data_IF_414398755604
#
_entry.id   IF_414398755604
#
_cell.length_a   1.000
_cell.length_b   1.000
_cell.length_c   1.000
_cell.angle_alpha   90.00
_cell.angle_beta   90.00
_cell.angle_gamma   90.00
#
_symmetry.space_group_name_H-M   'P 1'
#
loop_
_entity.id
_entity.type
_entity.pdbx_description
1 polymer ?
#
# COMPACT_ATOMS: atom_id res chain seq x y z
N UNK A 1 13.29 14.84 -22.76
CA UNK A 1 13.75 13.96 -21.67
C UNK A 1 12.41 13.55 -20.88
N UNK A 2 11.78 13.14 -21.13
CA UNK A 2 10.25 13.21 -20.41
C UNK A 2 10.02 11.90 -20.46
N UNK A 3 9.97 11.19 -21.58
CA UNK A 3 9.49 9.91 -22.30
C UNK A 3 9.91 8.72 -21.49
N UNK A 4 11.31 8.73 -20.87
CA UNK A 4 12.18 7.94 -20.33
C UNK A 4 11.87 7.64 -18.83
N UNK A 5 11.46 8.76 -18.42
CA UNK A 5 10.65 8.48 -16.89
C UNK A 5 9.57 7.61 -17.03
N UNK A 6 8.84 7.98 -17.75
CA UNK A 6 7.68 7.44 -17.97
C UNK A 6 7.66 5.64 -18.23
N UNK A 7 8.46 5.86 -19.10
CA UNK A 7 8.40 3.75 -19.41
C UNK A 7 9.48 3.42 -18.29
N UNK A 8 9.96 4.10 -17.44
CA UNK A 8 10.88 3.19 -16.41
C UNK A 8 9.37 2.84 -15.53
N UNK A 9 8.65 4.18 -14.96
CA UNK A 9 7.67 4.19 -14.35
C UNK A 9 6.78 3.18 -14.32
N UNK A 10 6.14 2.46 -15.89
CA UNK A 10 5.68 1.68 -16.64
C UNK A 10 6.39 0.27 -15.82
N UNK A 11 7.50 0.44 -16.68
CA UNK A 11 8.11 -1.00 -16.56
C UNK A 11 8.17 -1.36 -14.70
N UNK A 12 8.40 -0.40 -13.59
CA UNK A 12 8.08 -0.73 -12.40
C UNK A 12 6.73 -1.21 -11.74
N UNK A 13 5.80 -0.64 -12.63
CA UNK A 13 4.24 -0.73 -12.43
C UNK A 13 4.24 -1.84 -12.35
N UNK A 14 4.72 -2.74 -13.51
CA UNK A 14 4.71 -3.78 -14.66
C UNK A 14 5.09 -5.03 -13.76
N UNK A 15 6.59 -4.84 -13.22
CA UNK A 15 7.04 -5.60 -12.66
C UNK A 15 6.43 -5.87 -11.18
N UNK A 16 6.05 -4.86 -10.37
CA UNK A 16 5.60 -4.68 -9.26
C UNK A 16 4.22 -5.64 -9.10
N UNK A 17 3.38 -5.65 -10.44
CA UNK A 17 2.35 -6.27 -10.40
C UNK A 17 2.70 -7.87 -11.16
N UNK A 18 3.60 -8.34 -12.05
CA UNK A 18 4.15 -9.26 -12.27
C UNK A 18 4.67 -10.11 -10.82
N UNK A 19 5.54 -9.21 -9.95
CA UNK A 19 5.71 -9.72 -8.93
C UNK A 19 4.47 -10.30 -7.92
N UNK A 20 3.58 -9.35 -8.00
CA UNK A 20 2.31 -9.74 -6.80
C UNK A 20 1.78 -11.18 -7.75
N UNK A 21 1.89 -11.39 -9.03
CA UNK A 21 1.29 -12.41 -9.73
C UNK A 21 2.32 -13.71 -9.27
N UNK A 22 2.83 -13.98 -8.49
CA UNK A 22 4.27 -14.94 -8.12
C UNK A 22 3.50 -15.55 -7.18
N UNK A 23 3.13 -16.71 -7.15
CA UNK A 23 2.65 -18.05 -6.20
C UNK A 23 4.01 -17.67 -4.85
N UNK A 24 5.14 -17.74 -5.67
CA UNK A 24 6.45 -17.90 -4.70
C UNK A 24 6.10 -17.18 -3.42
N UNK A 25 5.84 -15.99 -3.44
CA UNK A 25 5.91 -14.98 -1.77
C UNK A 25 4.73 -15.85 -0.96
N UNK A 26 4.92 -16.80 -0.84
CA UNK A 26 4.09 -17.53 0.41
C UNK A 26 4.68 -17.17 1.87
N UNK A 27 4.42 -16.18 2.74
CA UNK A 27 4.82 -15.39 3.49
C UNK A 27 4.53 -16.37 4.79
N UNK A 28 4.74 -17.58 4.76
CA UNK A 28 4.76 -18.34 6.27
C UNK A 28 4.70 -17.61 7.67
N UNK A 29 4.25 -16.59 7.96
CA UNK A 29 4.01 -16.32 9.37
C UNK A 29 3.49 -17.40 10.02
N UNK A 30 4.11 -17.80 11.09
CA UNK A 30 3.90 -19.46 11.81
C UNK A 30 2.95 -19.09 12.48
N UNK A 31 2.48 -18.23 12.43
CA UNK A 31 1.12 -18.02 13.74
C UNK A 31 -0.13 -17.24 13.45
N UNK A 32 0.04 -16.93 12.42
CA UNK A 32 -1.58 -16.54 11.19
C UNK A 32 -1.80 -16.56 10.39
N UNK A 33 -2.31 -17.67 9.83
CA UNK A 33 -2.66 -18.31 8.43
C UNK A 33 -3.45 -17.31 7.98
N UNK A 34 -2.97 -16.98 6.92
CA UNK A 34 -3.41 -16.18 5.75
C UNK A 34 -3.49 -16.26 4.58
N UNK A 35 -5.18 -16.29 4.06
CA UNK A 35 -5.22 -17.30 2.85
C UNK A 35 -3.99 -16.84 1.86
N UNK A 36 -3.21 -17.77 0.88
CA UNK A 36 -2.33 -17.57 0.43
C UNK A 36 -2.68 -16.87 -0.96
N UNK A 37 -3.69 -16.69 -1.12
CA UNK A 37 -4.15 -15.65 -2.37
C UNK A 37 -3.87 -13.69 -1.89
N UNK A 38 -3.72 -13.74 -0.51
CA UNK A 38 -3.43 -12.51 -0.21
C UNK A 38 -1.81 -11.93 -0.21
N UNK A 39 -1.08 -12.78 -0.03
CA UNK A 39 0.62 -12.51 0.21
C UNK A 39 0.91 -11.18 -0.92
N UNK A 40 0.71 -11.53 -2.21
CA UNK A 40 1.01 -10.58 -2.90
C UNK A 40 0.36 -9.20 -2.95
N UNK A 41 -1.19 -9.39 -2.45
CA UNK A 41 -1.63 -7.91 -2.11
C UNK A 41 -1.01 -7.28 -1.41
N UNK A 42 -0.34 -7.95 -0.07
CA UNK A 42 -0.09 -8.10 1.32
C UNK A 42 1.39 -7.01 0.78
N UNK A 43 2.47 -7.63 -0.41
CA UNK A 43 3.58 -6.55 -0.26
C UNK A 43 2.62 -5.63 -1.43
N UNK A 44 2.23 -5.33 -2.14
CA UNK A 44 1.58 -4.34 -2.70
C UNK A 44 1.30 -2.85 -2.04
N UNK A 45 1.00 -3.48 -0.90
CA UNK A 45 0.28 -2.79 0.58
C UNK A 45 1.03 -1.73 0.92
N UNK A 46 2.68 -2.78 1.37
CA UNK A 46 3.59 -2.35 1.97
C UNK A 46 4.41 -1.10 1.22
N UNK A 47 4.53 -1.47 -0.21
CA UNK A 47 4.93 -0.86 -1.33
C UNK A 47 4.43 0.68 -1.53
N UNK A 48 2.85 0.25 -1.60
CA UNK A 48 2.10 1.59 -1.61
C UNK A 48 1.81 2.35 -0.44
N UNK A 49 1.77 1.72 0.89
CA UNK A 49 2.07 2.51 2.08
C UNK A 49 3.60 2.95 2.23
N UNK A 50 4.76 2.53 1.51
CA UNK A 50 5.74 3.18 1.93
C UNK A 50 5.65 4.66 1.19
N UNK A 51 5.26 4.57 -0.41
CA UNK A 51 5.37 5.63 -1.14
C UNK A 51 4.06 6.35 -1.08
N UNK A 52 2.88 6.32 -0.20
CA UNK A 52 1.96 7.24 0.89
C UNK A 52 2.61 8.12 1.77
N UNK A 53 3.60 7.19 2.54
CA UNK A 53 4.06 7.70 3.86
C UNK A 53 5.12 8.65 3.57
N UNK A 54 6.55 8.24 2.38
CA UNK A 54 7.35 9.38 1.60
C UNK A 54 6.63 10.02 1.51
N UNK A 55 5.65 10.12 0.34
CA UNK A 55 4.65 10.99 -0.09
C UNK A 55 4.60 12.43 0.85
N UNK A 56 4.03 11.89 1.71
CA UNK A 56 2.80 12.81 3.02
C UNK A 56 4.38 13.40 3.26
N UNK A 57 5.83 12.70 3.99
CA UNK A 57 6.84 13.21 4.49
C UNK A 57 7.58 14.64 3.76
N UNK A 58 7.58 14.38 2.05
CA UNK A 58 7.55 15.17 1.52
C UNK A 58 7.12 16.23 1.10
N UNK A 59 5.89 16.14 1.09
CA UNK A 59 4.31 17.09 1.00
C UNK A 59 4.07 17.75 2.02
N UNK A 60 4.98 17.49 3.39
CA UNK A 60 4.73 18.02 4.44
C UNK A 60 5.31 19.58 4.54
N UNK A 61 4.61 20.45 5.26
CA UNK A 61 4.86 21.58 5.85
C UNK A 61 6.29 21.71 6.83
N UNK A 62 7.31 22.28 5.99
CA UNK A 62 8.79 22.33 6.93
C UNK A 62 8.83 22.90 8.55
N UNK A 63 9.01 21.96 9.17
CA UNK A 63 8.82 22.57 10.45
C UNK A 63 8.63 21.91 11.36
N UNK A 64 7.15 21.21 10.60
CA UNK A 64 6.00 20.88 11.30
C UNK A 64 6.42 18.88 11.64
N UNK A 65 6.49 18.22 12.99
CA UNK A 65 6.27 17.20 13.54
C UNK A 65 5.32 16.35 12.69
N UNK A 66 5.82 15.07 12.09
CA UNK A 66 4.86 14.22 11.90
C UNK A 66 3.61 13.72 12.61
N UNK A 67 3.72 13.97 13.58
CA UNK A 67 2.50 13.80 15.07
C UNK A 67 1.69 14.86 15.06
N UNK A 68 2.25 15.92 14.34
CA UNK A 68 0.99 16.75 14.42
C UNK A 68 0.58 17.42 12.98
N UNK A 69 1.03 16.77 12.60
CA UNK A 69 0.03 16.83 11.01
C UNK A 69 -1.29 17.50 11.29
N UNK A 70 -2.10 16.57 12.07
CA UNK A 70 -3.37 16.31 12.00
C UNK A 70 -4.49 17.68 12.49
N UNK A 71 -3.36 19.19 12.96
CA UNK A 71 -3.56 20.13 13.60
C UNK A 71 -3.22 21.19 12.67
N UNK A 72 -3.03 21.21 11.46
CA UNK A 72 -2.11 21.79 10.56
C UNK A 72 -3.15 22.00 9.58
N UNK A 73 -3.23 22.75 8.83
CA UNK A 73 -3.80 23.06 7.52
C UNK A 73 -3.37 22.32 5.75
N UNK A 74 -3.63 20.94 5.93
CA UNK A 74 -2.91 20.53 4.72
C UNK A 74 -2.76 21.30 3.46
N UNK A 75 -2.17 21.04 2.23
CA UNK A 75 -1.73 21.07 0.96
C UNK A 75 -2.48 20.33 0.14
N UNK A 76 -3.72 20.70 -0.55
CA UNK A 76 -4.24 19.63 -1.48
C UNK A 76 -3.28 17.98 -1.91
N UNK A 77 -2.33 18.35 -2.11
CA UNK A 77 -1.24 17.26 -2.58
C UNK A 77 -1.25 16.57 -1.17
N UNK A 78 -0.82 16.63 0.19
CA UNK A 78 -0.57 16.15 1.30
C UNK A 78 -1.67 15.42 1.76
N UNK A 79 -3.07 16.20 1.35
CA UNK A 79 -4.32 15.89 1.58
C UNK A 79 -4.61 14.75 0.63
N UNK A 80 -3.89 14.53 -0.47
CA UNK A 80 -4.32 13.61 -1.70
C UNK A 80 -3.64 12.07 -0.96
N UNK A 81 -2.12 12.46 -1.08
CA UNK A 81 -1.31 11.05 -0.29
C UNK A 81 -2.42 10.62 1.37
N UNK A 82 -2.78 11.28 2.06
CA UNK A 82 -3.43 11.04 3.45
C UNK A 82 -4.98 9.94 2.78
N UNK A 83 -5.73 10.41 2.26
CA UNK A 83 -6.82 10.48 1.67
C UNK A 83 -6.19 8.98 0.85
N UNK A 84 -5.60 8.58 -0.15
CA UNK A 84 -4.62 7.86 -0.74
C UNK A 84 -4.33 6.53 0.04
N UNK A 85 -3.63 6.99 0.93
CA UNK A 85 -3.43 5.70 2.22
C UNK A 85 -4.64 5.38 3.06
N UNK A 86 -5.52 5.64 3.48
CA UNK A 86 -6.32 5.56 4.15
C UNK A 86 -7.53 4.97 3.43
N UNK A 87 -7.62 4.82 2.26
CA UNK A 87 -8.43 4.25 1.12
C UNK A 87 -7.71 2.90 1.10
N UNK A 88 -6.32 3.12 0.51
CA UNK A 88 -5.25 1.35 0.43
C UNK A 88 -5.59 0.69 1.75
N UNK A 89 -5.79 1.34 2.78
CA UNK A 89 -6.01 0.74 4.39
C UNK A 89 -7.05 0.42 4.39
N UNK A 90 -8.08 1.14 4.18
CA UNK A 90 -9.91 0.23 4.14
C UNK A 90 -9.95 -1.08 3.00
N UNK A 91 -9.11 -0.90 2.08
CA UNK A 91 -9.79 -1.99 0.98
C UNK A 91 -8.62 -3.47 1.33
N UNK A 92 -7.35 -2.64 2.07
CA UNK A 92 -6.42 -4.27 2.35
C UNK A 92 -7.31 -4.80 3.76
N UNK A 93 -7.93 -4.25 4.76
CA UNK A 93 -8.82 -4.30 5.46
C UNK A 93 -9.76 -5.02 5.37
N UNK A 94 -10.77 -4.55 4.09
CA UNK A 94 -11.77 -5.39 3.53
C UNK A 94 -11.27 -6.76 2.97
N UNK A 95 -10.19 -6.86 2.68
CA UNK A 95 -9.79 -8.02 2.03
C UNK A 95 -9.15 -8.63 3.04
N UNK A 96 -8.89 -9.03 4.11
CA UNK A 96 -8.09 -9.32 4.91
C UNK A 96 -9.37 -10.04 5.96
N UNK A 97 -10.42 -9.37 6.13
CA UNK A 97 -11.43 -9.81 6.56
C UNK A 97 -12.36 -11.11 5.71
N UNK A 98 -12.31 -10.69 4.52
CA UNK A 98 -13.37 -11.25 3.75
C UNK A 98 -12.73 -12.66 3.41
N UNK A 99 -11.11 -12.06 3.35
CA UNK A 99 -10.48 -13.49 2.91
C UNK A 99 -10.46 -14.26 4.28
N UNK A 100 -10.01 -13.73 5.63
CA UNK A 100 -10.18 -14.66 6.54
C UNK A 100 -12.00 -15.15 6.50
N UNK A 101 -13.03 -14.94 6.62
CA UNK A 101 -14.82 -15.23 6.45
C UNK A 101 -14.83 -16.19 5.35
N UNK A 102 -14.35 -16.01 4.60
CA UNK A 102 -14.58 -17.00 3.38
C UNK A 102 -13.68 -18.27 3.88
N UNK A 103 -12.34 -18.13 4.66
CA UNK A 103 -11.63 -19.45 4.97
C UNK A 103 -12.63 -19.99 5.73
N UNK A 104 -13.52 -19.45 6.88
CA UNK A 104 -14.36 -20.26 7.61
C UNK A 104 -15.29 -21.00 7.23
N UNK A 105 -15.87 -20.27 6.02
CA UNK A 105 -16.87 -20.83 4.99
C UNK A 105 -16.43 -22.16 4.19
N UNK A 106 -14.84 -22.31 4.07
CA UNK A 106 -14.65 -23.71 3.18
C UNK A 106 -13.88 -24.55 4.00
N UNK A 107 -13.35 -24.38 5.72
CA UNK A 107 -13.28 -25.28 6.96
C UNK A 107 -14.21 -26.44 7.25
#
# INVERSE_FOLDING_TARGET
MSVCNHVKSACLFASLTLLSANQAFAFTLTRIRVPDWMDPYMAMFLVFSLFGYLGLVVTKPRGVPVKQLSRVKFSPLANFFRVFFGTMFLIFMAMLFVGMALRRYAE
#
